data_IF_605847080808
#
_entry.id   IF_605847080808
#
_cell.length_a   1.000
_cell.length_b   1.000
_cell.length_c   1.000
_cell.angle_alpha   90.00
_cell.angle_beta   90.00
_cell.angle_gamma   90.00
#
_symmetry.space_group_name_H-M   'P 1'
#
loop_
_entity.id
_entity.type
_entity.pdbx_description
1 polymer ?
#
# COMPACT_ATOMS: atom_id res chain seq x y z
N UNK A 1 -5.47 -5.77 0.36
CA UNK A 1 -6.52 -7.11 -0.68
C UNK A 1 -7.55 -6.76 -1.37
N UNK A 2 -8.28 -6.30 0.10
CA UNK A 2 -9.88 -5.55 -1.33
C UNK A 2 -9.69 -4.95 -2.12
N UNK A 3 -8.64 -4.06 -2.68
CA UNK A 3 -8.67 -3.87 -3.85
C UNK A 3 -8.34 -4.53 -4.90
N UNK A 4 -7.33 -5.46 -4.67
CA UNK A 4 -7.04 -7.05 -5.50
C UNK A 4 -7.60 -7.83 -5.42
N UNK A 5 -9.00 -8.28 -4.77
CA UNK A 5 -9.82 -9.05 -4.94
C UNK A 5 -10.91 -8.57 -5.23
N UNK A 6 -11.47 -7.95 -4.86
CA UNK A 6 -13.25 -6.95 -4.87
C UNK A 6 -12.87 -5.68 -5.93
N UNK A 7 -12.53 -4.72 -5.90
CA UNK A 7 -12.63 -3.39 -6.07
C UNK A 7 -12.01 -3.52 -7.66
N UNK A 8 -11.36 -4.15 -8.04
CA UNK A 8 -10.54 -4.60 -9.34
C UNK A 8 -11.68 -5.01 -10.38
N UNK A 9 -12.50 -6.04 -9.83
CA UNK A 9 -13.44 -6.56 -10.47
C UNK A 9 -14.68 -5.61 -10.73
N UNK A 10 -15.58 -5.09 -9.53
CA UNK A 10 -16.15 -4.26 -9.85
C UNK A 10 -15.77 -3.52 -10.72
N UNK A 11 -14.74 -2.46 -10.59
CA UNK A 11 -14.57 -1.24 -11.75
C UNK A 11 -14.53 -1.61 -12.80
N UNK A 12 -14.47 -3.00 -13.70
CA UNK A 12 -14.83 -3.62 -14.61
C UNK A 12 -16.00 -3.15 -15.46
N UNK A 13 -17.13 -3.26 -14.33
CA UNK A 13 -18.36 -3.38 -14.95
C UNK A 13 -19.38 -1.88 -14.63
N UNK A 14 -18.32 -1.16 -14.58
CA UNK A 14 -18.79 0.33 -14.93
C UNK A 14 -18.21 1.28 -15.80
N UNK A 15 -18.42 2.28 -16.08
CA UNK A 15 -18.31 3.15 -16.99
C UNK A 15 -16.81 4.50 -16.86
N UNK A 16 -16.29 4.87 -17.40
CA UNK A 16 -15.38 5.35 -17.12
C UNK A 16 -15.80 6.64 -16.14
N UNK A 17 -16.36 7.34 -16.47
CA UNK A 17 -16.86 8.67 -15.34
C UNK A 17 -17.13 8.48 -14.11
N UNK A 18 -18.02 6.95 -13.54
CA UNK A 18 -18.04 6.27 -12.67
C UNK A 18 -17.01 5.96 -12.13
N UNK A 19 -15.87 5.15 -12.70
CA UNK A 19 -14.37 4.84 -12.45
C UNK A 19 -14.23 6.16 -11.63
N UNK A 20 -13.96 6.96 -12.68
CA UNK A 20 -13.26 8.14 -12.25
C UNK A 20 -13.73 8.93 -10.98
N UNK A 21 -14.59 9.19 -10.89
CA UNK A 21 -15.01 9.89 -9.42
C UNK A 21 -14.78 8.70 -8.23
N UNK A 22 -15.29 7.49 -8.76
CA UNK A 22 -14.99 6.35 -7.15
C UNK A 22 -13.73 6.36 -6.79
N UNK A 23 -12.94 5.70 -7.92
CA UNK A 23 -11.89 5.79 -7.66
C UNK A 23 -10.42 7.10 -7.46
N UNK A 24 -10.90 8.17 -7.75
CA UNK A 24 -10.14 9.64 -7.38
C UNK A 24 -10.71 9.86 -5.97
N UNK A 25 -12.02 9.59 -5.83
CA UNK A 25 -12.06 10.09 -4.31
C UNK A 25 -11.86 8.73 -3.22
N UNK A 26 -11.83 7.67 -3.52
CA UNK A 26 -10.88 5.98 -3.12
C UNK A 26 -9.75 6.89 -2.90
N UNK A 27 -9.39 7.04 -3.65
CA UNK A 27 -7.73 7.82 -3.55
C UNK A 27 -7.35 8.89 -2.47
N UNK A 28 -8.22 10.27 -2.62
CA UNK A 28 -7.97 10.97 -1.80
C UNK A 28 -8.43 11.14 -0.61
N UNK A 29 -9.64 9.83 -0.17
CA UNK A 29 -9.55 9.49 1.24
C UNK A 29 -8.33 8.32 1.77
N UNK A 30 -8.20 7.68 0.66
CA UNK A 30 -6.86 6.62 1.14
C UNK A 30 -5.50 7.60 1.38
N UNK A 31 -5.34 8.56 0.58
CA UNK A 31 -3.95 8.95 0.84
C UNK A 31 -3.85 10.22 1.98
N UNK A 32 -5.02 10.63 2.51
CA UNK A 32 -4.91 11.24 3.56
C UNK A 32 -5.34 10.43 4.93
N UNK A 33 -5.88 9.27 4.73
CA UNK A 33 -6.62 8.83 5.92
C UNK A 33 -5.56 7.47 6.56
N UNK A 34 -4.81 7.31 5.21
CA UNK A 34 -4.13 5.72 5.64
C UNK A 34 -2.97 6.18 5.83
N UNK A 35 -1.68 7.37 5.54
CA UNK A 35 -1.02 8.34 5.64
C UNK A 35 -0.22 7.83 7.39
N UNK A 36 -1.57 7.76 8.27
CA UNK A 36 -1.27 7.67 9.75
C UNK A 36 -0.95 6.27 10.47
N UNK A 37 -1.96 5.90 9.76
CA UNK A 37 -1.58 4.33 10.63
C UNK A 37 -0.27 3.75 9.67
N UNK A 38 -0.24 4.06 8.48
CA UNK A 38 1.09 3.61 7.76
C UNK A 38 2.29 4.64 8.77
N UNK A 39 2.20 5.44 8.99
CA UNK A 39 3.50 6.24 9.72
C UNK A 39 3.84 5.46 11.24
N UNK A 40 2.92 5.12 11.88
CA UNK A 40 2.59 4.28 13.14
C UNK A 40 3.06 2.80 12.60
N UNK A 41 2.82 2.35 11.97
CA UNK A 41 3.20 0.95 11.37
C UNK A 41 5.05 0.69 11.26
N UNK A 42 5.37 1.80 10.34
CA UNK A 42 6.69 1.71 10.36
C UNK A 42 7.47 2.35 11.45
N UNK A 43 7.42 2.91 12.53
CA UNK A 43 7.82 3.66 13.53
C UNK A 43 7.66 2.51 14.56
N UNK A 44 6.43 1.65 14.66
CA UNK A 44 6.56 0.75 15.17
C UNK A 44 7.81 -0.58 15.24
N UNK A 45 7.75 -0.63 13.82
CA UNK A 45 8.64 -1.64 13.57
C UNK A 45 9.83 -1.25 13.69
N UNK A 46 10.26 0.02 13.52
CA UNK A 46 11.75 0.34 13.68
C UNK A 46 11.96 0.21 15.41
N UNK A 47 11.11 0.55 16.38
CA UNK A 47 11.35 0.58 17.44
C UNK A 47 11.35 -0.83 18.06
N UNK A 48 10.76 -2.20 17.80
CA UNK A 48 10.97 -3.69 17.30
C UNK A 48 12.09 -3.55 17.47
N UNK A 49 12.64 -3.71 16.28
CA UNK A 49 13.86 -3.94 15.53
C UNK A 49 15.16 -3.38 16.77
N UNK A 50 14.75 -1.88 16.97
CA UNK A 50 16.04 -1.55 18.08
C UNK A 50 15.78 -1.96 19.23
N UNK A 51 14.85 -2.56 19.87
CA UNK A 51 14.72 -3.32 21.12
C UNK A 51 15.53 -5.05 21.01
N UNK A 52 15.40 -5.11 19.92
CA UNK A 52 15.78 -6.98 19.54
C UNK A 52 17.48 -6.90 19.42
N UNK A 53 17.74 -5.27 18.96
CA UNK A 53 19.08 -5.06 18.75
C UNK A 53 19.80 -4.93 19.75
N UNK A 54 18.88 -4.51 21.10
CA UNK A 54 19.93 -4.33 22.18
C UNK A 54 19.86 -5.58 23.36
N UNK A 55 18.86 -5.99 22.77
CA UNK A 55 18.94 -7.73 23.66
C UNK A 55 19.39 -8.68 23.13
N UNK A 56 20.22 -8.63 21.69
CA UNK A 56 20.69 -9.15 20.95
C UNK A 56 20.13 -10.80 20.40
N UNK A 57 19.29 -10.53 20.01
CA UNK A 57 18.33 -11.68 19.45
C UNK A 57 18.35 -11.49 17.96
N UNK A 58 19.52 -12.44 17.29
CA UNK A 58 19.61 -12.39 15.77
C UNK A 58 18.42 -13.35 14.89
N UNK A 59 17.45 -13.82 16.05
CA UNK A 59 16.33 -14.40 15.12
C UNK A 59 15.36 -13.19 15.04
N UNK A 60 14.89 -12.40 15.91
CA UNK A 60 14.15 -11.18 15.76
C UNK A 60 14.77 -10.41 14.94
N UNK A 61 16.17 -9.86 14.97
CA UNK A 61 16.84 -8.80 13.77
C UNK A 61 16.84 -9.26 12.21
N UNK A 62 16.74 -10.19 12.18
CA UNK A 62 16.77 -10.93 10.89
C UNK A 62 15.40 -10.93 10.53
N UNK A 63 14.03 -11.34 11.12
CA UNK A 63 13.04 -11.00 10.42
C UNK A 63 12.01 -10.09 10.66
N UNK A 64 12.73 -8.73 11.59
CA UNK A 64 12.32 -7.38 11.37
C UNK A 64 13.21 -7.00 10.21
N UNK A 65 14.22 -6.90 9.91
CA UNK A 65 15.30 -6.47 8.74
C UNK A 65 14.65 -7.03 7.40
N UNK A 66 13.99 -8.30 7.29
CA UNK A 66 12.96 -8.35 6.09
C UNK A 66 11.98 -8.20 6.18
N UNK A 67 11.20 -7.79 7.24
CA UNK A 67 10.05 -6.88 6.96
C UNK A 67 9.99 -5.56 6.93
N UNK A 68 11.21 -4.71 6.96
CA UNK A 68 11.58 -3.51 6.83
C UNK A 68 12.14 -3.23 5.17
N UNK A 69 12.71 -4.27 4.85
CA UNK A 69 12.53 -4.16 3.65
C UNK A 69 11.48 -5.06 2.01
N UNK A 70 10.63 -5.45 2.87
CA UNK A 70 9.62 -5.78 2.31
C UNK A 70 8.65 -4.31 2.34
N UNK A 71 8.19 -3.45 3.00
CA UNK A 71 8.11 -2.17 3.72
C UNK A 71 8.75 -1.14 2.67
N UNK A 72 9.88 -1.36 2.53
CA UNK A 72 11.00 -0.23 1.69
C UNK A 72 10.26 -0.64 0.18
N UNK A 73 10.24 -1.74 -0.25
CA UNK A 73 9.75 -2.50 -1.52
C UNK A 73 8.48 -1.92 -1.94
N UNK A 74 7.59 -1.84 -0.86
CA UNK A 74 6.14 -1.41 -0.77
C UNK A 74 6.07 0.38 -1.11
N UNK A 75 6.92 0.84 -0.42
CA UNK A 75 6.24 2.48 -0.68
C UNK A 75 7.40 2.54 -2.09
N UNK A 76 8.14 1.95 -2.14
CA UNK A 76 8.93 2.38 -3.46
C UNK A 76 7.76 2.24 -4.89
N UNK A 77 6.89 1.10 -5.03
CA UNK A 77 5.70 0.81 -6.20
C UNK A 77 5.08 2.09 -5.47
N UNK A 78 4.76 2.40 -3.98
CA UNK A 78 3.65 3.26 -3.98
C UNK A 78 4.10 4.45 -4.83
N UNK A 79 5.21 5.29 -3.95
CA UNK A 79 5.65 6.57 -4.61
C UNK A 79 5.98 6.58 -6.41
N UNK A 80 6.63 5.61 -6.97
CA UNK A 80 6.80 5.53 -8.59
C UNK A 80 5.58 5.04 -9.00
N UNK A 81 4.25 4.66 -8.69
CA UNK A 81 3.27 4.00 -9.81
C UNK A 81 2.21 4.68 -9.29
N UNK A 82 1.72 4.26 -7.87
CA UNK A 82 0.20 4.14 -7.07
C UNK A 82 0.65 5.87 -7.18
N UNK A 83 1.01 6.62 -6.39
CA UNK A 83 0.93 8.06 -5.85
C UNK A 83 0.58 9.04 -7.07
N UNK A 84 0.81 8.68 -7.51
CA UNK A 84 1.13 9.38 -9.52
C UNK A 84 -0.37 9.84 -9.95
N UNK A 85 -0.63 8.16 -10.20
CA UNK A 85 -1.77 7.58 -10.45
C UNK A 85 -3.34 8.18 -9.85
N UNK A 86 -2.88 7.91 -8.45
CA UNK A 86 -3.87 8.72 -7.31
C UNK A 86 -4.00 10.23 -7.24
N UNK A 87 -3.11 11.32 -7.62
CA UNK A 87 -3.17 12.22 -7.88
C UNK A 87 -3.86 12.69 -9.17
N UNK A 88 -3.75 12.11 -10.19
CA UNK A 88 -4.57 12.29 -11.24
C UNK A 88 -6.00 11.95 -11.13
N UNK A 89 -6.31 10.86 -11.35
CA UNK A 89 -7.68 10.29 -10.27
C UNK A 89 -8.09 11.33 -9.48
N UNK A 90 -7.58 11.45 -8.13
CA UNK A 90 -8.14 12.60 -7.76
C UNK A 90 -8.51 13.71 -8.30
N UNK A 91 -7.53 14.16 -9.03
CA UNK A 91 -7.63 15.92 -9.33
C UNK A 91 -8.97 16.00 -10.62
N UNK A 92 -8.83 14.82 -11.85
CA UNK A 92 -9.79 14.24 -12.38
C UNK A 92 -11.18 14.79 -11.13
N UNK A 93 -11.36 14.14 -10.72
CA UNK A 93 -12.34 13.39 -10.13
C UNK A 93 -12.94 15.02 -9.34
N UNK A 94 -12.19 15.35 -8.54
CA UNK A 94 -12.63 16.97 -8.09
C UNK A 94 -13.07 18.25 -9.05
N UNK A 95 -12.44 17.64 -10.54
CA UNK A 95 -12.55 18.75 -11.09
C UNK A 95 -13.97 18.36 -12.21
N UNK A 96 -14.74 17.15 -11.86
CA UNK A 96 -15.30 17.20 -12.26
C UNK A 96 -15.17 16.34 -14.10
N UNK A 97 -14.37 15.80 -14.41
CA UNK A 97 -13.91 15.43 -15.59
C UNK A 97 -13.61 13.91 -15.78
N UNK A 98 -13.77 13.56 -16.85
CA UNK A 98 -13.53 11.76 -17.21
C UNK A 98 -12.28 12.09 -18.31
N UNK A 99 -10.72 11.67 -17.60
CA UNK A 99 -9.80 11.51 -18.26
C UNK A 99 -9.70 10.76 -19.72
N UNK A 100 -9.47 10.75 -20.75
CA UNK A 100 -9.72 9.77 -22.31
C UNK A 100 -8.90 8.72 -21.96
N UNK A 101 -8.01 8.60 -20.99
CA UNK A 101 -6.96 7.66 -20.39
C UNK A 101 -7.54 7.00 -18.79
N UNK A 102 -8.65 7.18 -18.87
CA UNK A 102 -9.25 6.94 -17.48
C UNK A 102 -8.89 5.45 -17.23
N UNK A 103 -9.14 4.25 -17.97
CA UNK A 103 -8.67 2.87 -18.03
C UNK A 103 -7.38 2.23 -18.11
N UNK A 104 -6.66 3.05 -18.77
CA UNK A 104 -5.17 3.01 -19.24
C UNK A 104 -4.88 3.59 -17.48
N UNK A 105 -4.91 4.79 -16.69
CA UNK A 105 -5.07 4.86 -15.46
C UNK A 105 -4.77 3.85 -14.19
N UNK A 106 -6.21 3.57 -14.81
CA UNK A 106 -6.76 2.55 -13.59
C UNK A 106 -5.97 1.16 -13.59
N UNK A 107 -5.80 0.64 -14.90
CA UNK A 107 -4.80 -0.84 -14.36
C UNK A 107 -3.70 -0.17 -14.68
N UNK A 108 -3.09 1.04 -15.13
CA UNK A 108 -1.54 1.44 -14.57
C UNK A 108 -1.27 1.07 -12.94
N UNK A 109 -2.64 1.64 -12.10
CA UNK A 109 -2.57 1.18 -10.55
C UNK A 109 -2.81 -0.23 -10.16
N UNK A 110 -3.65 -0.56 -10.99
CA UNK A 110 -3.95 -1.92 -10.85
C UNK A 110 -2.68 -3.19 -11.07
N UNK A 111 -2.03 -2.51 -12.31
CA UNK A 111 -0.80 -3.62 -12.38
C UNK A 111 0.02 -4.33 -11.01
N UNK A 112 0.22 -3.29 -10.29
CA UNK A 112 0.90 -3.53 -8.91
C UNK A 112 0.00 -4.17 -8.01
N UNK A 113 -1.23 -3.70 -7.70
CA UNK A 113 -2.07 -4.21 -6.53
C UNK A 113 -1.70 -5.41 -5.93
N UNK A 114 -1.12 -6.74 -6.91
CA UNK A 114 -1.12 -7.71 -6.29
C UNK A 114 0.52 -7.61 -5.62
N UNK A 115 1.63 -6.99 -6.07
CA UNK A 115 2.81 -6.91 -5.69
C UNK A 115 2.43 -6.20 -4.67
N UNK A 116 1.82 -5.19 -4.20
CA UNK A 116 1.76 -4.36 -2.93
C UNK A 116 1.11 -5.59 -1.72
N UNK A 117 0.27 -5.81 -2.28
CA UNK A 117 -0.11 -6.89 -1.49
C UNK A 117 0.54 -8.12 -0.51
N UNK A 118 1.57 -8.63 -2.09
CA UNK A 118 2.52 -9.54 -1.47
C UNK A 118 3.42 -9.26 -0.19
N UNK A 119 3.88 -7.86 -0.86
CA UNK A 119 4.88 -6.91 -0.05
C UNK A 119 4.78 -6.94 1.68
N UNK A 120 3.45 -6.12 1.54
CA UNK A 120 2.59 -6.25 2.96
C UNK A 120 2.14 -7.05 3.36
N UNK A 121 2.01 -8.19 2.59
CA UNK A 121 1.66 -9.42 3.56
C UNK A 121 2.62 -10.02 4.73
N UNK A 122 3.78 -10.14 3.00
CA UNK A 122 5.30 -10.72 3.61
C UNK A 122 5.81 -9.64 4.50
N UNK A 123 6.04 -8.65 5.14
CA UNK A 123 6.30 -8.03 5.60
C UNK A 123 5.52 -8.29 7.21
N UNK A 124 3.93 -8.42 7.10
CA UNK A 124 3.24 -8.87 8.60
C UNK A 124 3.74 -10.25 9.12
N UNK A 125 3.59 -11.26 7.91
CA UNK A 125 4.52 -12.55 8.70
C UNK A 125 5.63 -12.68 8.67
N UNK A 126 6.68 -11.44 8.72
CA UNK A 126 8.14 -11.87 9.25
C UNK A 126 7.62 -10.78 10.28
N UNK A 127 6.98 -9.47 10.73
CA UNK A 127 6.79 -9.17 11.82
C UNK A 127 6.34 -10.39 13.09
N UNK A 128 5.10 -10.92 12.23
CA UNK A 128 4.49 -12.21 13.56
C UNK A 128 5.92 -13.34 13.77
N UNK A 129 6.43 -13.62 13.14
CA UNK A 129 7.69 -14.51 13.38
C UNK A 129 8.42 -13.74 14.44
N UNK A 130 8.85 -12.66 13.92
CA UNK A 130 9.59 -11.88 15.12
C UNK A 130 9.23 -11.74 16.60
N UNK A 131 7.66 -11.87 16.95
CA UNK A 131 7.08 -11.45 17.93
C UNK A 131 6.73 -12.51 18.73
N UNK A 132 6.43 -13.83 18.03
CA UNK A 132 6.66 -15.21 18.65
C UNK A 132 8.37 -15.50 18.61
N UNK A 133 9.32 -15.66 18.45
CA UNK A 133 10.54 -15.67 18.65
C UNK A 133 11.15 -15.31 19.59
N UNK A 134 10.52 -13.94 19.97
CA UNK A 134 11.07 -12.97 21.20
C UNK A 134 9.64 -13.70 22.46
N UNK A 135 8.93 -14.51 22.66
CA UNK A 135 8.15 -14.66 23.61
C UNK A 135 8.44 -16.41 24.20
#
# INVERSE_FOLDING_TARGET
MFCALVQRSALRHVDDEVLTKVMGYVHFYGDKRLAVPGAISVIATVLTTAAAAAIGDPAIIAADAAAILMLAGWFGVFLRISAPVNKRQTSAAEEGRTPDDARSLQERWDSVINLRAGLQGLAVAALLVGAVAGS
#
